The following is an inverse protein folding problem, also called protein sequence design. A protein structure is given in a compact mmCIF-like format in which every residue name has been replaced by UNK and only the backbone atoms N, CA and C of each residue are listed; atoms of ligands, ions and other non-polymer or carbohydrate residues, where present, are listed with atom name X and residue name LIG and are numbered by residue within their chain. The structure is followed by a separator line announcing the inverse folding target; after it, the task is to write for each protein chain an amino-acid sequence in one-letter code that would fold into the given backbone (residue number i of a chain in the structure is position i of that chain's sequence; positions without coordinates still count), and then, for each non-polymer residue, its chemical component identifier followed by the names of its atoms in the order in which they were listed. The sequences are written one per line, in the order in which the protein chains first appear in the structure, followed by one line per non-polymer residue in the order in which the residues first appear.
data_IF_002610455866
#
_entry.id   IF_002610455866
#
_cell.length_a   1.000
_cell.length_b   1.000
_cell.length_c   1.000
_cell.angle_alpha   90.00
_cell.angle_beta   90.00
_cell.angle_gamma   90.00
#
_symmetry.space_group_name_H-M   'P 1'
#
loop_
_entity.id
_entity.type
_entity.pdbx_description
1 polymer ?
#
# COMPACT_ATOMS: atom_id res chain seq x y z
N UNK A 1 -69.81 45.29 -69.07
CA UNK A 1 -69.08 45.50 -69.65
C UNK A 1 -69.70 45.28 -70.98
N UNK A 2 -69.76 46.63 -72.21
CA UNK A 2 -69.97 46.12 -73.06
C UNK A 2 -69.26 45.05 -73.73
N UNK A 3 -70.13 43.93 -74.13
CA UNK A 3 -69.48 42.99 -75.30
C UNK A 3 -69.11 43.51 -76.99
N UNK A 4 -68.42 43.61 -77.77
CA UNK A 4 -68.62 43.43 -78.91
C UNK A 4 -69.34 43.11 -79.37
N UNK A 5 -70.24 42.07 -78.84
CA UNK A 5 -71.86 41.67 -79.66
C UNK A 5 -72.41 42.77 -79.30
N UNK A 6 -72.69 43.23 -78.55
CA UNK A 6 -73.85 44.35 -78.39
C UNK A 6 -73.47 45.39 -78.72
N UNK A 7 -72.20 45.90 -79.08
CA UNK A 7 -71.92 46.92 -80.03
C UNK A 7 -72.37 47.00 -81.64
N UNK A 8 -72.25 45.49 -81.88
CA UNK A 8 -72.72 45.29 -83.07
C UNK A 8 -73.93 45.27 -83.63
N UNK A 9 -74.43 45.38 -82.79
CA UNK A 9 -76.36 45.06 -82.64
C UNK A 9 -77.20 46.63 -83.16
N UNK A 10 -76.08 47.74 -82.10
CA UNK A 10 -76.67 49.34 -82.19
C UNK A 10 -75.63 49.90 -83.40
N UNK A 11 -75.44 48.88 -84.22
CA UNK A 11 -74.72 49.62 -85.56
C UNK A 11 -75.75 49.74 -86.38
N UNK A 12 -75.63 50.99 -86.34
CA UNK A 12 -77.11 51.60 -87.60
C UNK A 12 -76.24 52.09 -89.24
N UNK A 13 -76.31 51.63 -90.72
CA UNK A 13 -75.90 52.30 -91.83
C UNK A 13 -76.59 52.96 -92.41
N UNK A 14 -76.53 54.01 -93.03
CA UNK A 14 -77.05 55.19 -94.14
C UNK A 14 -77.51 54.41 -95.48
N UNK A 15 -78.77 54.42 -95.07
CA UNK A 15 -79.30 54.11 -97.10
C UNK A 15 -78.75 54.74 -98.37
N UNK A 16 -78.00 54.31 -99.05
CA UNK A 16 -77.88 55.20 -100.54
C UNK A 16 -78.62 54.29 -101.58
N UNK A 17 -78.59 55.08 -102.46
CA UNK A 17 -79.32 54.58 -104.06
C UNK A 17 -79.41 54.25 -104.86
N UNK A 18 -78.26 53.09 -104.44
CA UNK A 18 -77.30 51.68 -104.92
C UNK A 18 -76.62 50.99 -103.58
N UNK A 19 -77.36 50.88 -102.87
CA UNK A 19 -76.67 50.31 -101.61
C UNK A 19 -76.75 48.87 -101.68
N UNK A 20 -75.89 48.21 -100.50
CA UNK A 20 -75.83 46.97 -100.13
C UNK A 20 -77.21 46.17 -99.72
N UNK A 21 -78.04 44.97 -100.31
CA UNK A 21 -78.83 44.34 -100.01
C UNK A 21 -79.05 44.35 -98.74
N UNK A 22 -80.35 45.17 -97.72
CA UNK A 22 -80.34 44.58 -96.53
C UNK A 22 -80.21 43.95 -95.82
N UNK A 23 -81.19 42.67 -96.35
CA UNK A 23 -81.61 41.25 -96.10
C UNK A 23 -80.01 40.43 -96.34
N UNK A 24 -79.17 41.18 -97.25
CA UNK A 24 -77.97 40.04 -96.74
C UNK A 24 -76.98 40.76 -96.41
N UNK A 25 -76.53 42.39 -95.87
CA UNK A 25 -76.36 42.72 -94.69
C UNK A 25 -76.36 42.59 -93.16
N UNK A 26 -77.87 42.21 -93.10
CA UNK A 26 -78.80 41.41 -91.82
C UNK A 26 -77.81 40.50 -91.32
N UNK A 27 -78.37 39.88 -91.97
CA UNK A 27 -77.88 37.99 -92.21
C UNK A 27 -76.20 37.98 -92.40
N UNK A 28 -75.56 38.66 -93.03
CA UNK A 28 -74.29 38.70 -92.37
C UNK A 28 -73.54 39.62 -91.42
N UNK A 29 -74.42 40.13 -90.26
CA UNK A 29 -74.23 41.21 -89.40
C UNK A 29 -74.73 40.00 -88.07
N UNK A 30 -75.61 38.99 -88.28
CA UNK A 30 -75.74 38.01 -87.42
C UNK A 30 -75.51 36.86 -87.50
N UNK A 31 -74.62 36.67 -88.93
CA UNK A 31 -73.52 35.52 -88.15
C UNK A 31 -72.18 36.11 -87.47
N UNK A 32 -71.66 37.29 -88.16
CA UNK A 32 -70.74 38.18 -87.61
C UNK A 32 -70.77 38.08 -85.69
N UNK A 33 -71.91 38.33 -85.03
CA UNK A 33 -72.51 38.27 -84.08
C UNK A 33 -72.48 37.10 -83.39
N UNK A 34 -73.00 36.14 -83.76
CA UNK A 34 -72.61 34.59 -83.63
C UNK A 34 -71.37 34.34 -83.24
N UNK A 35 -70.23 34.74 -84.28
CA UNK A 35 -68.70 34.57 -84.31
C UNK A 35 -68.03 35.23 -83.24
N UNK A 36 -68.62 36.60 -83.10
CA UNK A 36 -68.07 37.30 -81.82
C UNK A 36 -68.12 36.94 -80.68
N UNK A 37 -69.46 36.42 -80.69
CA UNK A 37 -69.87 35.67 -79.06
C UNK A 37 -69.30 34.27 -78.65
N UNK A 38 -69.21 33.70 -79.93
CA UNK A 38 -68.27 32.27 -80.36
C UNK A 38 -66.45 32.77 -79.67
N UNK A 39 -66.57 33.95 -79.84
CA UNK A 39 -64.58 34.28 -80.01
C UNK A 39 -64.36 34.73 -78.76
N UNK A 40 -65.96 35.73 -77.70
CA UNK A 40 -65.81 36.30 -76.73
C UNK A 40 -65.66 34.75 -76.10
N UNK A 41 -66.55 33.83 -75.80
CA UNK A 41 -66.59 32.86 -74.92
C UNK A 41 -65.80 32.10 -75.13
N UNK A 42 -64.60 32.10 -75.87
CA UNK A 42 -63.70 31.11 -76.61
C UNK A 42 -62.04 31.80 -75.40
N UNK A 43 -62.37 33.26 -75.35
CA UNK A 43 -61.38 33.84 -75.20
C UNK A 43 -61.55 34.03 -73.33
N UNK A 44 -63.08 33.95 -73.18
CA UNK A 44 -63.10 34.31 -71.61
C UNK A 44 -62.70 32.71 -71.02
N UNK A 45 -63.50 31.62 -71.56
CA UNK A 45 -62.58 29.95 -71.37
C UNK A 45 -60.86 30.15 -71.32
N UNK A 46 -60.51 30.43 -72.16
CA UNK A 46 -58.87 30.78 -72.35
C UNK A 46 -58.47 31.28 -71.18
N UNK A 47 -58.60 32.89 -71.03
CA UNK A 47 -58.13 33.56 -70.05
C UNK A 47 -58.77 32.89 -68.06
N UNK A 48 -59.63 32.03 -68.17
CA UNK A 48 -59.63 31.66 -67.14
C UNK A 48 -58.78 30.28 -66.98
N UNK A 49 -58.66 29.70 -67.43
CA UNK A 49 -57.64 28.71 -68.23
C UNK A 49 -56.31 29.10 -67.22
N UNK A 50 -56.03 30.08 -68.36
CA UNK A 50 -54.91 30.56 -68.04
C UNK A 50 -54.19 31.29 -66.35
N UNK A 51 -55.38 31.78 -66.22
CA UNK A 51 -55.57 32.24 -64.55
C UNK A 51 -55.28 30.82 -63.82
N UNK A 52 -55.82 29.84 -63.59
CA UNK A 52 -55.89 28.60 -63.09
C UNK A 52 -54.48 28.01 -63.35
N UNK A 53 -54.33 28.05 -64.15
CA UNK A 53 -52.73 27.31 -64.66
C UNK A 53 -52.01 28.04 -63.85
N UNK A 54 -51.45 29.34 -64.06
CA UNK A 54 -50.77 30.23 -63.16
C UNK A 54 -51.01 29.76 -61.91
N UNK A 55 -51.78 29.86 -61.12
CA UNK A 55 -52.20 29.75 -59.86
C UNK A 55 -51.95 28.32 -59.70
N UNK A 56 -52.29 27.32 -60.06
CA UNK A 56 -51.35 25.56 -59.71
C UNK A 56 -49.71 26.02 -60.03
N UNK A 57 -49.00 26.72 -61.28
CA UNK A 57 -47.57 27.00 -61.15
C UNK A 57 -47.01 27.32 -60.12
N UNK A 58 -47.63 28.29 -59.65
CA UNK A 58 -47.25 29.15 -58.27
C UNK A 58 -47.36 28.14 -57.17
N UNK A 59 -48.36 27.67 -56.81
CA UNK A 59 -48.98 26.72 -56.00
C UNK A 59 -47.81 25.42 -55.59
N UNK A 60 -47.47 24.95 -57.30
CA UNK A 60 -46.55 23.68 -57.21
C UNK A 60 -44.99 24.47 -57.08
N UNK A 61 -44.04 25.74 -57.30
CA UNK A 61 -43.56 26.39 -57.13
C UNK A 61 -42.82 26.57 -55.57
N UNK A 62 -44.48 27.23 -54.91
CA UNK A 62 -44.32 26.91 -53.74
C UNK A 62 -44.10 25.85 -52.73
N UNK A 63 -45.06 24.61 -53.09
CA UNK A 63 -44.63 23.44 -52.50
C UNK A 63 -43.28 22.83 -52.60
N UNK A 64 -42.54 22.74 -53.97
CA UNK A 64 -41.03 22.52 -54.29
C UNK A 64 -40.32 23.73 -53.13
N UNK A 65 -40.14 25.08 -52.88
CA UNK A 65 -39.51 25.59 -51.90
C UNK A 65 -39.54 25.21 -50.76
N UNK A 66 -40.86 25.02 -50.37
CA UNK A 66 -40.81 24.24 -48.63
C UNK A 66 -40.36 22.88 -48.58
N UNK A 67 -40.72 22.25 -49.43
CA UNK A 67 -40.17 20.62 -49.56
C UNK A 67 -38.24 20.54 -49.66
N UNK A 68 -37.68 21.58 -50.28
CA UNK A 68 -36.45 21.64 -50.47
C UNK A 68 -35.73 22.48 -49.39
N UNK A 69 -36.71 23.41 -49.16
CA UNK A 69 -36.43 24.30 -47.40
C UNK A 69 -36.27 23.02 -45.94
N UNK A 70 -37.54 22.06 -45.95
CA UNK A 70 -37.33 21.50 -45.10
C UNK A 70 -36.02 19.99 -44.96
N UNK A 71 -35.82 19.35 -46.59
CA UNK A 71 -34.37 18.71 -46.47
C UNK A 71 -33.55 19.18 -46.57
N UNK A 72 -33.07 20.41 -46.26
CA UNK A 72 -31.83 21.46 -45.86
C UNK A 72 -31.77 21.37 -44.13
N UNK A 73 -33.29 21.99 -43.60
CA UNK A 73 -33.40 22.06 -42.58
C UNK A 73 -32.75 20.66 -41.86
N UNK A 74 -33.77 19.52 -42.28
CA UNK A 74 -33.45 18.03 -41.93
C UNK A 74 -31.87 17.71 -42.22
N UNK A 75 -31.52 17.93 -42.76
CA UNK A 75 -29.99 17.48 -43.46
C UNK A 75 -29.02 18.12 -42.29
N UNK A 76 -29.37 19.91 -42.05
CA UNK A 76 -28.40 20.66 -41.07
C UNK A 76 -28.71 19.49 -39.51
N UNK A 77 -29.96 19.51 -39.25
CA UNK A 77 -30.51 19.00 -38.28
C UNK A 77 -29.74 17.51 -37.87
N UNK A 78 -29.76 16.90 -38.68
CA UNK A 78 -28.67 15.32 -39.08
C UNK A 78 -27.32 15.63 -38.81
N UNK A 79 -26.93 16.09 -39.04
CA UNK A 79 -25.23 16.82 -39.07
C UNK A 79 -24.73 17.58 -37.67
N UNK A 80 -26.17 18.03 -37.29
CA UNK A 80 -25.80 18.35 -35.82
C UNK A 80 -25.75 17.41 -34.60
N UNK A 81 -26.86 16.62 -34.76
CA UNK A 81 -27.04 15.13 -33.80
C UNK A 81 -25.52 14.33 -34.10
N UNK A 82 -25.04 14.22 -35.37
CA UNK A 82 -24.04 13.32 -35.42
C UNK A 82 -22.83 14.01 -34.98
N UNK A 83 -22.77 14.95 -35.02
CA UNK A 83 -21.44 15.92 -34.39
C UNK A 83 -21.62 16.17 -32.74
N UNK A 84 -22.88 16.71 -32.40
CA UNK A 84 -23.45 16.08 -30.98
C UNK A 84 -23.20 14.69 -30.25
N UNK A 85 -23.07 13.26 -31.04
CA UNK A 85 -22.97 12.26 -31.10
C UNK A 85 -21.43 12.25 -30.71
N UNK A 86 -20.81 12.65 -31.83
CA UNK A 86 -19.25 12.24 -31.66
C UNK A 86 -18.78 12.96 -30.36
N UNK A 87 -19.39 13.91 -30.23
CA UNK A 87 -18.66 15.18 -29.07
C UNK A 87 -18.72 14.46 -27.75
N UNK A 88 -20.08 13.49 -27.67
CA UNK A 88 -20.31 12.47 -26.40
C UNK A 88 -20.18 11.33 -25.99
N UNK A 89 -19.51 10.79 -27.72
CA UNK A 89 -18.84 9.72 -27.39
C UNK A 89 -17.28 9.60 -26.86
N UNK A 90 -16.45 10.88 -27.24
CA UNK A 90 -14.85 11.52 -27.53
C UNK A 90 -15.26 11.52 -26.08
N UNK A 91 -16.47 12.58 -24.97
CA UNK A 91 -16.15 12.82 -23.67
C UNK A 91 -16.22 11.55 -23.00
N UNK A 92 -17.18 10.48 -23.54
CA UNK A 92 -17.36 9.23 -23.03
C UNK A 92 -16.09 8.62 -22.77
N UNK A 93 -15.68 8.44 -23.94
CA UNK A 93 -13.74 7.43 -23.89
C UNK A 93 -12.72 8.34 -23.35
N UNK A 94 -12.45 9.89 -23.09
CA UNK A 94 -11.45 10.46 -22.32
C UNK A 94 -12.02 9.63 -20.64
N UNK A 95 -13.29 10.26 -19.68
CA UNK A 95 -13.50 9.92 -19.06
C UNK A 95 -13.40 8.73 -18.43
N UNK A 96 -13.47 7.36 -19.39
CA UNK A 96 -13.42 6.29 -19.45
C UNK A 96 -11.60 5.94 -19.29
N UNK A 97 -11.43 6.55 -19.68
CA UNK A 97 -9.61 6.55 -20.14
C UNK A 97 -8.67 6.82 -18.82
N UNK A 98 -9.39 8.41 -18.18
CA UNK A 98 -9.07 9.02 -17.07
C UNK A 98 -9.77 7.89 -15.73
N UNK A 99 -10.62 7.20 -15.52
CA UNK A 99 -11.13 6.60 -14.73
C UNK A 99 -9.90 5.39 -14.77
N UNK A 100 -10.13 4.68 -16.01
CA UNK A 100 -8.77 3.52 -15.88
C UNK A 100 -7.61 3.64 -15.45
N UNK A 101 -7.19 4.82 -15.79
CA UNK A 101 -5.92 5.36 -15.39
C UNK A 101 -5.40 5.21 -13.90
N UNK A 102 -6.98 5.74 -12.99
CA UNK A 102 -6.99 5.96 -12.03
C UNK A 102 -6.86 5.05 -10.89
N UNK A 103 -7.81 4.17 -11.63
CA UNK A 103 -8.24 2.53 -11.54
C UNK A 103 -6.63 1.70 -11.45
N UNK A 104 -5.56 2.07 -12.10
CA UNK A 104 -4.92 1.24 -12.41
C UNK A 104 -3.69 1.49 -11.69
N UNK A 105 -3.52 2.93 -11.73
CA UNK A 105 -2.55 3.74 -10.92
C UNK A 105 -2.51 3.84 -9.53
N UNK A 106 -3.61 4.01 -9.07
CA UNK A 106 -3.77 3.88 -7.30
C UNK A 106 -3.59 2.86 -6.77
N UNK A 107 -3.42 1.36 -7.61
CA UNK A 107 -3.32 0.09 -6.60
C UNK A 107 -1.47 0.18 -6.76
N UNK A 108 -1.21 0.88 -8.09
CA UNK A 108 0.66 -0.11 -8.21
C UNK A 108 1.01 1.28 -6.85
N UNK A 109 0.27 2.60 -7.01
CA UNK A 109 1.07 3.68 -5.76
C UNK A 109 0.93 2.87 -4.46
N UNK A 110 -0.60 2.71 -4.05
CA UNK A 110 -0.68 1.75 -2.80
C UNK A 110 0.42 0.18 -2.68
N UNK A 111 0.55 -0.10 -3.71
CA UNK A 111 1.82 -1.21 -3.84
C UNK A 111 3.37 -1.03 -3.42
N UNK A 112 3.62 0.50 -3.93
CA UNK A 112 4.73 0.91 -3.90
C UNK A 112 5.02 1.11 -2.85
N UNK A 113 4.06 1.80 -2.09
CA UNK A 113 3.99 2.36 -0.82
C UNK A 113 4.18 1.41 0.74
N UNK A 114 2.83 0.83 0.44
CA UNK A 114 3.61 -0.67 1.52
C UNK A 114 4.63 -1.48 0.91
N UNK A 115 5.52 -1.80 -0.06
CA UNK A 115 6.46 -2.19 -0.26
C UNK A 115 7.64 -0.87 0.79
N UNK A 116 7.54 -0.15 0.57
CA UNK A 116 8.54 1.34 1.21
C UNK A 116 8.40 0.68 2.55
N UNK A 117 7.19 0.60 3.17
CA UNK A 117 6.69 0.26 4.44
C UNK A 117 7.15 -0.81 5.32
N UNK A 118 7.40 -1.95 4.35
CA UNK A 118 7.84 -2.99 4.88
C UNK A 118 9.07 -3.04 4.79
N UNK A 119 9.80 -2.45 3.93
CA UNK A 119 11.26 -2.55 3.87
C UNK A 119 11.62 -0.99 4.52
N UNK A 120 11.11 -0.55 5.15
CA UNK A 120 12.02 0.14 6.55
C UNK A 120 10.94 -0.35 7.54
N UNK A 121 10.38 -1.19 8.04
CA UNK A 121 10.12 -2.23 9.24
C UNK A 121 10.94 -3.23 8.88
N UNK A 122 11.24 -4.06 7.82
CA UNK A 122 11.96 -5.13 8.09
C UNK A 122 13.45 -4.51 8.39
N UNK A 123 13.92 -3.25 7.20
CA UNK A 123 15.83 -2.71 8.13
C UNK A 123 15.62 -2.24 9.60
N UNK A 124 14.46 -1.32 10.13
CA UNK A 124 14.18 -1.24 11.64
C UNK A 124 14.64 -2.63 12.70
N UNK A 125 13.64 -3.76 12.36
CA UNK A 125 13.86 -4.94 12.57
C UNK A 125 15.48 -5.64 12.75
N UNK A 126 15.67 -5.39 11.32
CA UNK A 126 17.38 -5.65 11.57
C UNK A 126 18.48 -4.96 12.31
N UNK A 127 18.21 -3.89 12.41
CA UNK A 127 19.15 -2.66 13.26
C UNK A 127 19.08 -3.07 14.68
N UNK A 128 17.76 -3.49 14.82
CA UNK A 128 17.22 -3.76 16.32
C UNK A 128 18.12 -4.93 17.12
N UNK A 129 17.88 -6.20 15.91
CA UNK A 129 18.66 -7.59 16.28
C UNK A 129 19.94 -7.73 16.45
N UNK A 130 20.90 -6.49 15.12
CA UNK A 130 22.26 -6.29 15.15
C UNK A 130 22.79 -5.50 16.53
N UNK A 131 21.74 -4.55 16.93
CA UNK A 131 21.77 -3.92 18.27
C UNK A 131 21.82 -4.78 19.79
N UNK A 132 21.08 -5.96 19.45
CA UNK A 132 20.79 -6.85 20.34
C UNK A 132 21.87 -7.79 20.49
N UNK A 133 22.55 -8.27 19.78
CA UNK A 133 23.67 -8.77 19.15
C UNK A 133 24.58 -8.79 19.63
N UNK A 134 25.08 -7.36 19.74
CA UNK A 134 26.29 -6.89 19.65
C UNK A 134 26.44 -6.37 21.54
N UNK A 135 24.70 -5.63 21.98
CA UNK A 135 24.92 -6.14 23.28
C UNK A 135 25.20 -7.50 24.29
N UNK A 136 24.46 -8.53 23.42
CA UNK A 136 24.48 -10.09 24.19
C UNK A 136 26.38 -9.90 24.33
N UNK A 137 26.78 -10.04 22.90
CA UNK A 137 28.19 -9.90 23.05
C UNK A 137 29.20 -9.67 24.02
N UNK A 138 28.93 -7.77 24.21
CA UNK A 138 29.32 -7.30 25.08
C UNK A 138 29.42 -7.70 26.69
N UNK A 139 27.75 -8.64 27.01
CA UNK A 139 27.74 -9.13 28.00
C UNK A 139 28.19 -10.40 28.33
N UNK A 140 28.54 -11.23 27.47
CA UNK A 140 29.06 -12.47 27.53
C UNK A 140 30.69 -12.24 28.01
N UNK A 141 31.05 -11.19 27.11
CA UNK A 141 32.41 -10.77 27.16
C UNK A 141 33.14 -10.08 28.86
N UNK A 142 32.54 -9.48 28.99
CA UNK A 142 31.91 -8.94 30.70
C UNK A 142 32.11 -9.93 31.29
N UNK A 143 31.02 -11.41 31.15
CA UNK A 143 31.37 -11.94 32.37
C UNK A 143 31.96 -13.26 32.32
N UNK A 144 32.88 -13.14 31.11
CA UNK A 144 34.38 -14.26 30.91
C UNK A 144 35.08 -13.44 31.77
N UNK A 145 34.98 -12.31 31.40
CA UNK A 145 36.61 -11.10 32.30
C UNK A 145 36.00 -10.77 34.08
N UNK A 146 35.01 -11.12 34.46
CA UNK A 146 34.45 -11.31 35.92
C UNK A 146 34.43 -13.24 36.28
N UNK A 147 34.19 -13.83 35.41
CA UNK A 147 34.78 -15.12 35.60
C UNK A 147 36.10 -15.67 35.91
N UNK A 148 36.67 -14.92 35.26
CA UNK A 148 38.63 -15.04 35.02
C UNK A 148 38.96 -14.55 36.26
N UNK A 149 38.51 -13.43 36.56
CA UNK A 149 38.48 -12.32 37.49
C UNK A 149 38.52 -12.98 38.85
N UNK A 150 36.88 -13.64 39.14
CA UNK A 150 36.63 -14.65 40.40
C UNK A 150 37.77 -15.93 40.81
N UNK A 151 38.03 -16.44 39.77
CA UNK A 151 38.67 -17.67 39.41
C UNK A 151 40.41 -17.51 39.98
N UNK A 152 40.94 -16.48 39.79
CA UNK A 152 42.30 -15.65 39.71
C UNK A 152 42.18 -15.62 41.19
N UNK A 153 41.28 -14.91 41.82
CA UNK A 153 41.11 -14.79 43.43
C UNK A 153 41.00 -16.16 44.27
N UNK A 154 39.76 -16.37 43.57
CA UNK A 154 39.61 -18.06 44.42
C UNK A 154 40.61 -18.97 44.34
N UNK A 155 42.00 -18.82 43.55
CA UNK A 155 43.24 -19.93 43.59
C UNK A 155 44.24 -18.52 44.41
N UNK A 156 44.26 -17.78 44.81
CA UNK A 156 44.99 -17.02 44.86
C UNK A 156 44.67 -17.07 46.55
N UNK A 157 43.35 -17.05 47.13
CA UNK A 157 43.12 -17.27 48.68
C UNK A 157 43.02 -18.50 48.88
N UNK A 158 43.01 -19.73 48.06
CA UNK A 158 42.86 -21.50 48.26
C UNK A 158 44.92 -21.21 48.34
N UNK A 159 45.58 -20.68 47.58
CA UNK A 159 47.11 -21.02 47.82
C UNK A 159 47.46 -20.01 49.23
N UNK A 160 46.95 -19.11 49.29
CA UNK A 160 47.25 -18.26 50.59
C UNK A 160 47.46 -18.95 52.00
N UNK A 161 45.62 -19.49 51.73
CA UNK A 161 44.86 -20.85 53.07
C UNK A 161 45.79 -21.72 53.12
N UNK A 162 46.14 -22.66 51.98
CA UNK A 162 47.18 -23.48 52.00
C UNK A 162 48.73 -23.40 52.24
N UNK A 163 49.26 -22.45 52.20
CA UNK A 163 50.97 -21.47 52.95
C UNK A 163 50.53 -21.66 54.31
N UNK A 164 49.04 -20.81 54.62
CA UNK A 164 49.05 -20.66 56.07
C UNK A 164 48.86 -21.84 57.26
N UNK A 165 47.95 -22.64 56.47
CA UNK A 165 47.94 -23.93 57.15
C UNK A 165 49.22 -24.97 57.38
N UNK A 166 49.84 -25.00 56.24
CA UNK A 166 51.19 -25.37 56.21
C UNK A 166 52.21 -24.75 57.65
N UNK A 167 52.04 -23.51 57.41
CA UNK A 167 53.04 -22.94 58.12
C UNK A 167 52.47 -22.90 59.72
N UNK A 168 51.61 -22.81 60.04
CA UNK A 168 50.84 -23.10 61.22
C UNK A 168 51.35 -24.64 61.59
N UNK A 169 50.62 -25.73 60.65
CA UNK A 169 50.85 -27.14 60.74
C UNK A 169 52.68 -27.35 61.11
N UNK A 170 53.49 -26.69 60.45
CA UNK A 170 54.81 -27.00 60.76
C UNK A 170 55.41 -26.27 62.21
N UNK A 171 54.69 -25.22 62.48
CA UNK A 171 55.12 -24.39 63.88
C UNK A 171 54.15 -25.72 64.80
N UNK A 172 53.05 -26.20 64.60
CA UNK A 172 52.40 -27.09 65.71
C UNK A 172 53.76 -27.95 65.97
N UNK A 173 53.90 -28.90 64.68
CA UNK A 173 54.95 -30.12 64.52
C UNK A 173 55.64 -29.42 65.79
N UNK A 174 56.81 -28.04 65.63
CA UNK A 174 58.36 -27.56 65.95
C UNK A 174 57.96 -27.59 67.39
N UNK A 175 56.39 -27.23 67.98
CA UNK A 175 56.18 -26.57 69.27
C UNK A 175 56.06 -28.09 69.71
N UNK A 176 55.63 -29.08 69.30
CA UNK A 176 54.92 -30.69 69.95
C UNK A 176 56.32 -31.50 69.90
N UNK A 177 57.60 -31.01 68.84
CA UNK A 177 58.71 -31.91 69.15
C UNK A 177 59.70 -31.30 70.36
N UNK A 178 59.61 -30.12 70.58
CA UNK A 178 60.26 -28.79 71.65
C UNK A 178 59.65 -29.43 73.30
N UNK A 179 58.20 -29.99 73.17
CA UNK A 179 57.72 -30.37 74.16
C UNK A 179 58.28 -31.67 74.54
N UNK A 180 57.66 -32.28 73.57
CA UNK A 180 58.62 -34.11 73.92
C UNK A 180 60.10 -33.99 74.03
N UNK A 181 61.04 -33.23 73.49
CA UNK A 181 62.30 -33.22 74.22
C UNK A 181 62.56 -32.69 75.49
N UNK A 182 61.67 -31.57 75.90
CA UNK A 182 61.64 -31.24 76.83
C UNK A 182 61.23 -32.33 78.13
N UNK A 183 59.89 -32.80 77.61
CA UNK A 183 59.51 -34.04 78.95
C UNK A 183 60.57 -35.54 78.69
N UNK A 184 61.32 -35.85 77.42
CA UNK A 184 62.21 -36.75 77.35
C UNK A 184 63.48 -36.90 78.57
N UNK A 185 63.85 -35.23 78.34
CA UNK A 185 64.67 -34.46 79.40
C UNK A 185 64.20 -34.54 80.85
N UNK A 186 62.98 -34.04 81.15
CA UNK A 186 62.73 -34.71 82.60
C UNK A 186 62.70 -35.64 82.82
N UNK A 187 62.56 -36.77 81.95
CA UNK A 187 62.21 -38.07 82.39
C UNK A 187 63.82 -38.49 82.67
N UNK A 188 64.71 -38.51 82.26
CA UNK A 188 66.23 -38.75 81.99
C UNK A 188 66.21 -38.33 83.17
N UNK A 189 66.10 -36.79 83.81
CA UNK A 189 66.80 -36.40 85.25
C UNK A 189 65.84 -36.94 86.36
N UNK A 190 64.53 -37.19 86.18
CA UNK A 190 63.98 -38.02 87.35
C UNK A 190 63.95 -39.92 87.15
N UNK A 191 64.47 -40.05 86.11
CA UNK A 191 65.13 -41.57 86.19
C UNK A 191 66.76 -41.66 86.79
N UNK A 192 67.50 -40.82 86.44
CA UNK A 192 68.91 -40.53 87.21
C UNK A 192 68.54 -39.78 88.97
N UNK A 193 67.77 -38.92 89.00
CA UNK A 193 67.58 -38.90 90.40
C UNK A 193 67.00 -40.26 91.06
N UNK A 194 66.03 -41.08 90.45
CA UNK A 194 65.49 -42.37 90.97
C UNK A 194 66.73 -43.60 91.02
N UNK A 195 67.65 -43.09 90.84
CA UNK A 195 68.62 -43.96 90.05
C UNK A 195 69.47 -43.99 91.95
N UNK A 196 69.74 -42.58 91.82
CA UNK A 196 70.89 -41.73 92.85
C UNK A 196 69.88 -42.14 94.13
N UNK A 197 68.95 -41.96 94.41
CA UNK A 197 68.01 -42.19 95.40
C UNK A 197 68.27 -43.94 95.73
N UNK A 198 68.00 -44.74 94.91
CA UNK A 198 68.21 -45.94 95.05
C UNK A 198 69.57 -46.91 95.70
N UNK A 199 70.85 -45.90 94.98
CA UNK A 199 72.00 -46.08 95.37
C UNK A 199 72.04 -45.77 97.01
N UNK A 200 71.80 -44.65 97.42
CA UNK A 200 71.76 -44.45 98.68
C UNK A 200 70.75 -44.92 99.66
N UNK A 201 69.50 -45.69 99.02
CA UNK A 201 69.24 -46.57 99.86
C UNK A 201 69.74 -47.81 100.13
N UNK A 202 70.58 -48.08 99.25
CA UNK A 202 71.31 -49.90 99.10
C UNK A 202 72.63 -49.44 99.85
N UNK A 203 73.12 -47.85 99.73
CA UNK A 203 74.37 -47.88 100.91
C UNK A 203 73.90 -47.38 102.41
N UNK A 204 72.64 -47.04 102.63
CA UNK A 204 72.11 -46.74 103.95
C UNK A 204 71.47 -48.24 104.74
N UNK A 205 71.21 -49.24 104.04
CA UNK A 205 70.77 -50.10 104.04
C UNK A 205 71.06 -51.79 103.51
N UNK A 206 72.26 -52.17 103.80
CA UNK A 206 73.26 -52.71 103.31
C UNK A 206 72.53 -54.67 103.38
N UNK A 207 71.62 -54.73 103.76
CA UNK A 207 70.80 -56.33 103.81
C UNK A 207 69.67 -56.37 103.96
N UNK A 208 67.91 -55.64 103.86
CA UNK A 208 66.72 -55.61 103.73
C UNK A 208 65.72 -54.93 102.56
N UNK A 209 66.41 -54.38 101.67
CA UNK A 209 65.24 -53.71 100.97
C UNK A 209 65.71 -54.44 99.32
N UNK A 210 66.84 -55.19 99.05
CA UNK A 210 67.17 -55.79 97.62
C UNK A 210 65.94 -56.73 97.27
N UNK A 211 64.88 -56.82 98.19
CA UNK A 211 64.01 -57.84 97.68
C UNK A 211 62.56 -57.19 97.72
N UNK A 212 61.99 -56.00 97.41
CA UNK A 212 60.63 -55.57 97.35
C UNK A 212 60.14 -54.67 96.18
N UNK A 213 61.74 -54.80 95.83
CA UNK A 213 61.26 -52.79 94.74
C UNK A 213 62.06 -53.87 93.55
N UNK A 214 62.67 -54.81 93.12
CA UNK A 214 62.56 -55.51 91.76
C UNK A 214 61.28 -56.40 91.26
N UNK A 215 59.98 -55.86 91.89
CA UNK A 215 59.18 -56.59 91.33
C UNK A 215 58.71 -55.80 90.06
N UNK A 216 58.39 -54.92 90.03
CA UNK A 216 57.57 -53.89 89.87
C UNK A 216 58.17 -52.54 88.26
N UNK A 217 59.40 -52.72 87.46
CA UNK A 217 59.83 -52.23 86.47
C UNK A 217 58.87 -53.24 84.91
N UNK A 218 58.95 -54.55 85.05
CA UNK A 218 58.45 -54.79 83.95
C UNK A 218 56.48 -55.01 83.06
N UNK A 219 56.11 -53.91 84.67
CA UNK A 219 54.44 -54.11 84.11
C UNK A 219 54.20 -52.29 82.98
N UNK A 220 55.44 -51.76 82.50
CA UNK A 220 54.70 -50.74 81.80
C UNK A 220 55.12 -50.65 80.28
N UNK A 221 55.03 -52.20 80.10
CA UNK A 221 54.74 -52.25 78.59
C UNK A 221 53.50 -51.87 78.17
N UNK A 222 53.18 -50.94 78.32
CA UNK A 222 51.57 -50.72 77.72
C UNK A 222 51.22 -49.91 76.58
N UNK A 223 51.27 -50.78 75.40
CA UNK A 223 50.90 -50.15 74.42
C UNK A 223 51.05 -49.39 73.15
N UNK A 224 51.63 -49.58 72.08
CA UNK A 224 51.27 -48.81 71.14
C UNK A 224 50.08 -49.95 70.36
#
# INVERSE_FOLDING_TARGET
MDTLSTKLEDTTFPLSRRGYDTAAVDGFMDNLRDVVIDLEARLMVAMSKSGSLETQMRAVGDAEHVAEAAFVAAADAKRRLIAQAERKASDIIAEANAEAARLLGEPERAVDEARREADEVRNDAVKRIEASDARAARIIEQAEMTARTILADARNTARELTTSAQQDTTQGIAHATREYERIQVLLATLKRAVADSLVTVEATHPREVVASLAVDLSAVELSN
#
